data_IF_471929889926
#
_entry.id   IF_471929889926
#
_cell.length_a   1.000
_cell.length_b   1.000
_cell.length_c   1.000
_cell.angle_alpha   90.00
_cell.angle_beta   90.00
_cell.angle_gamma   90.00
#
_symmetry.space_group_name_H-M   'P 1'
#
loop_
_entity.id
_entity.type
_entity.pdbx_description
1 polymer ?
#
# COMPACT_ATOMS: atom_id res chain seq x y z
N UNK A 1 -5.36 2.69 9.45
CA UNK A 1 -4.65 2.57 8.12
C UNK A 1 -3.52 1.98 7.99
N UNK A 2 -3.17 1.47 7.17
CA UNK A 2 -1.97 0.29 6.78
C UNK A 2 -0.66 1.31 7.28
N UNK A 3 0.05 0.57 8.01
CA UNK A 3 1.50 1.17 8.62
C UNK A 3 2.19 0.22 9.43
N UNK A 4 3.58 -0.03 8.50
CA UNK A 4 4.44 -0.30 8.67
C UNK A 4 5.76 -0.21 9.58
N UNK A 5 5.58 1.50 10.13
CA UNK A 5 6.23 2.30 10.41
C UNK A 5 6.69 1.76 11.86
N UNK A 6 7.43 1.34 12.78
CA UNK A 6 7.32 0.55 14.25
C UNK A 6 7.35 -0.92 14.04
N UNK A 7 7.23 -1.71 13.01
CA UNK A 7 7.36 -3.13 13.30
C UNK A 7 8.46 -3.73 13.43
N UNK A 8 8.87 -4.93 14.38
CA UNK A 8 10.07 -5.73 14.11
C UNK A 8 10.59 -5.87 13.34
N UNK A 9 11.63 -6.22 12.45
CA UNK A 9 12.32 -6.98 11.50
C UNK A 9 12.27 -8.28 12.19
N UNK A 10 11.60 -9.15 11.47
CA UNK A 10 11.93 -10.23 11.65
C UNK A 10 12.48 -11.22 10.05
N UNK A 11 13.58 -12.25 10.80
CA UNK A 11 14.43 -12.85 9.57
C UNK A 11 13.75 -13.81 9.20
N UNK A 12 13.68 -13.70 7.74
CA UNK A 12 13.04 -14.89 7.05
C UNK A 12 14.16 -15.59 6.18
N UNK A 13 14.12 -16.79 5.90
CA UNK A 13 14.63 -17.00 4.82
C UNK A 13 13.89 -17.00 2.99
N UNK A 14 14.38 -16.84 2.07
CA UNK A 14 14.18 -16.67 1.11
C UNK A 14 14.58 -17.10 -0.04
N UNK A 15 14.31 -18.29 -0.98
CA UNK A 15 14.71 -18.80 -2.39
C UNK A 15 14.79 -17.31 -3.39
N UNK A 16 15.79 -17.60 -3.78
CA UNK A 16 15.78 -16.42 -5.09
C UNK A 16 16.99 -16.65 -5.81
N UNK A 17 17.23 -16.09 -7.44
CA UNK A 17 17.85 -16.37 -8.44
C UNK A 17 19.56 -16.14 -8.16
N UNK A 18 20.48 -17.08 -8.24
CA UNK A 18 21.57 -17.00 -7.38
C UNK A 18 22.05 -15.67 -8.09
N UNK A 19 22.26 -15.94 -9.64
CA UNK A 19 23.04 -15.01 -10.45
C UNK A 19 22.41 -13.33 -10.32
N UNK A 20 21.36 -13.42 -9.88
CA UNK A 20 20.73 -11.92 -9.48
C UNK A 20 21.16 -11.41 -8.10
N UNK A 21 21.23 -12.45 -6.78
CA UNK A 21 22.04 -12.12 -5.96
C UNK A 21 23.68 -11.84 -6.00
N UNK A 22 23.92 -12.76 -6.76
CA UNK A 22 25.90 -12.42 -7.28
C UNK A 22 26.51 -11.22 -7.59
N UNK A 23 25.31 -10.48 -8.50
CA UNK A 23 25.09 -9.45 -9.10
C UNK A 23 24.87 -8.38 -8.00
N UNK A 24 23.92 -8.94 -6.99
CA UNK A 24 23.54 -7.74 -6.23
C UNK A 24 24.63 -7.28 -5.12
N UNK A 25 25.01 -8.60 -4.72
CA UNK A 25 26.80 -7.85 -4.28
C UNK A 25 27.45 -7.15 -4.89
N UNK A 26 27.63 -7.67 -5.84
CA UNK A 26 29.05 -7.04 -7.06
C UNK A 26 28.54 -5.60 -7.05
N UNK A 27 27.68 -5.27 -7.17
CA UNK A 27 27.37 -3.39 -6.80
C UNK A 27 26.88 -3.14 -5.88
N UNK A 28 27.02 -3.74 -4.42
CA UNK A 28 27.18 -3.14 -3.40
C UNK A 28 25.74 -2.82 -2.93
N UNK A 29 24.83 -3.87 -3.11
CA UNK A 29 23.42 -3.36 -2.96
C UNK A 29 23.17 -3.93 -1.56
N UNK A 30 22.19 -3.75 -0.54
CA UNK A 30 21.44 -4.03 0.60
C UNK A 30 20.13 -4.64 0.35
N UNK A 31 20.39 -5.97 -0.41
CA UNK A 31 19.44 -6.87 -0.74
C UNK A 31 18.74 -7.14 0.33
N UNK A 32 18.78 -7.24 1.78
CA UNK A 32 17.96 -7.11 2.43
C UNK A 32 16.82 -5.73 2.66
N UNK A 33 17.16 -5.01 2.63
CA UNK A 33 16.94 -3.81 2.37
C UNK A 33 15.63 -3.39 1.49
N UNK A 34 16.72 -3.58 0.05
CA UNK A 34 15.96 -3.93 -1.17
C UNK A 34 14.82 -4.25 -1.19
N UNK A 35 14.79 -5.71 -0.77
CA UNK A 35 13.43 -6.79 -0.64
C UNK A 35 12.57 -6.24 0.47
N UNK A 36 12.77 -6.05 1.38
CA UNK A 36 11.97 -5.04 2.15
C UNK A 36 11.18 -3.84 1.90
N UNK A 37 11.33 -3.30 1.42
CA UNK A 37 11.10 -2.14 0.31
C UNK A 37 9.81 -2.71 -0.42
N UNK A 38 10.75 -3.07 -1.53
CA UNK A 38 9.29 -3.91 -2.85
C UNK A 38 8.30 -4.24 -2.04
N UNK A 39 8.76 -5.43 -1.37
CA UNK A 39 7.73 -6.04 -0.26
C UNK A 39 6.70 -5.15 0.28
N UNK A 40 7.21 -4.45 1.03
CA UNK A 40 6.05 -3.54 1.78
C UNK A 40 5.25 -2.56 0.91
N UNK A 41 6.01 -2.35 -0.57
CA UNK A 41 5.23 -1.54 -1.48
C UNK A 41 4.09 -2.28 -2.19
N UNK A 42 4.38 -3.29 -2.49
CA UNK A 42 3.61 -4.58 -3.06
C UNK A 42 2.33 -4.95 -2.32
N UNK A 43 2.58 -4.97 -1.03
CA UNK A 43 2.04 -5.17 -0.06
C UNK A 43 0.63 -4.22 0.13
N UNK A 44 1.45 -2.96 0.28
CA UNK A 44 0.52 -1.50 0.25
C UNK A 44 -0.18 -1.79 -1.16
N UNK A 45 0.26 -2.19 -2.60
CA UNK A 45 -0.72 -1.87 -3.10
C UNK A 45 -1.79 -2.56 -3.31
N UNK A 46 -1.67 -4.25 -3.16
CA UNK A 46 -2.44 -4.90 -3.22
C UNK A 46 -4.05 -5.06 -2.21
N UNK A 47 -3.20 -4.29 -0.68
CA UNK A 47 -3.76 -4.28 0.55
C UNK A 47 -5.32 -2.96 -0.20
N UNK A 48 -4.35 -1.97 -1.16
CA UNK A 48 -5.55 -0.75 -1.33
C UNK A 48 -6.47 -1.31 -2.04
N UNK A 49 -5.86 -2.32 -3.30
CA UNK A 49 -6.62 -2.70 -4.49
C UNK A 49 -7.70 -3.76 -3.64
N UNK A 50 -7.31 -4.63 -2.84
CA UNK A 50 -8.67 -5.38 -1.91
C UNK A 50 -9.34 -4.09 -1.17
N UNK A 51 -9.04 -3.38 -0.66
CA UNK A 51 -9.79 -2.44 -0.11
C UNK A 51 -11.05 -1.35 -1.03
N UNK A 52 -10.68 -1.20 -2.13
CA UNK A 52 -11.20 -0.44 -3.08
C UNK A 52 -12.51 -1.19 -3.51
N UNK A 53 -12.27 -2.26 -3.73
CA UNK A 53 -13.04 -3.52 -4.11
C UNK A 53 -14.18 -4.01 -2.66
N UNK A 54 -13.79 -4.01 -1.66
CA UNK A 54 -14.33 -4.43 -0.87
C UNK A 54 -15.19 -3.44 -0.44
N UNK A 55 -14.86 -2.05 -0.38
CA UNK A 55 -15.21 -0.69 -0.08
C UNK A 55 -16.91 -0.11 -1.52
N UNK A 56 -16.72 -0.69 -2.50
CA UNK A 56 -16.88 -0.41 -3.90
C UNK A 56 -18.47 0.51 -3.65
N UNK A 57 -19.00 -0.71 -3.07
CA UNK A 57 -20.71 -0.54 -3.39
C UNK A 57 -21.09 0.90 -1.94
N UNK A 58 -20.26 0.73 -0.88
CA UNK A 58 -19.98 1.89 0.23
C UNK A 58 -19.79 3.28 -0.49
N UNK A 59 -19.07 3.12 -1.41
CA UNK A 59 -18.53 4.67 -2.10
C UNK A 59 -19.56 4.76 -2.81
N UNK A 60 -19.71 3.84 -3.76
CA UNK A 60 -20.92 3.99 -4.42
C UNK A 60 -22.28 4.99 -3.89
N UNK A 61 -22.78 4.46 -3.05
CA UNK A 61 -24.00 4.55 -2.31
C UNK A 61 -23.78 5.98 -1.72
N UNK A 62 -22.65 6.10 -1.05
CA UNK A 62 -21.82 7.75 -0.71
C UNK A 62 -22.36 8.52 -1.47
N UNK A 63 -21.44 8.02 -3.13
CA UNK A 63 -21.70 9.18 -3.88
C UNK A 63 -23.12 9.32 -4.13
N UNK A 64 -23.57 8.39 -4.51
CA UNK A 64 -24.97 8.94 -4.81
C UNK A 64 -25.79 9.53 -4.07
N UNK A 65 -25.36 9.71 -2.76
CA UNK A 65 -26.32 10.54 -1.80
C UNK A 65 -25.22 11.68 -1.96
N UNK A 66 -24.55 11.81 -2.21
CA UNK A 66 -24.04 13.53 -2.32
C UNK A 66 -24.09 13.93 -3.77
N UNK A 67 -24.34 13.41 -4.86
CA UNK A 67 -24.93 13.34 -6.21
C UNK A 67 -26.42 13.81 -5.89
N UNK A 68 -27.53 13.16 -5.06
CA UNK A 68 -28.79 14.10 -5.04
C UNK A 68 -28.88 14.97 -3.83
N UNK A 69 -28.08 15.24 -2.78
CA UNK A 69 -28.83 15.81 -1.59
C UNK A 69 -27.00 16.61 -1.41
N UNK A 70 -26.52 16.98 -2.15
CA UNK A 70 -25.20 17.55 -2.17
C UNK A 70 -24.06 17.57 -0.86
N UNK A 71 -23.37 18.35 -0.46
CA UNK A 71 -22.28 18.12 0.69
C UNK A 71 -23.11 18.24 1.97
N UNK A 72 -23.32 18.06 2.72
CA UNK A 72 -24.30 18.67 3.99
C UNK A 72 -23.55 19.37 4.71
N UNK A 73 -21.94 19.48 4.60
CA UNK A 73 -21.87 20.81 5.03
C UNK A 73 -21.34 21.89 4.47
N UNK A 74 -21.70 21.93 2.50
CA UNK A 74 -20.91 23.25 1.81
C UNK A 74 -21.54 24.32 2.33
N UNK A 75 -22.76 24.27 3.12
CA UNK A 75 -23.59 25.45 3.15
C UNK A 75 -22.02 26.71 4.46
N UNK A 76 -21.10 25.81 5.37
CA UNK A 76 -20.41 26.30 5.84
C UNK A 76 -19.30 26.38 5.65
N UNK A 77 -18.70 26.02 4.25
CA UNK A 77 -17.21 25.87 3.90
C UNK A 77 -17.07 27.47 3.83
N UNK A 78 -15.70 28.20 3.92
CA UNK A 78 -15.44 29.40 3.43
C UNK A 78 -14.60 29.72 2.88
N UNK A 79 -14.01 28.70 2.07
CA UNK A 79 -13.19 28.97 1.28
C UNK A 79 -12.72 27.67 0.66
#
# INVERSE_FOLDING_TARGET
MLRFDNAPKKATNLTLNSKVLEMARDLGMNVSQTVDQLLAQEVKRRYWEKWNEDNQEGIAAYNARIAKEGLPLAKYRTF
#
